data_IF_749357368495
#
_entry.id   IF_749357368495
#
_cell.length_a   1.000
_cell.length_b   1.000
_cell.length_c   1.000
_cell.angle_alpha   90.00
_cell.angle_beta   90.00
_cell.angle_gamma   90.00
#
_symmetry.space_group_name_H-M   'P 1'
#
loop_
_entity.id
_entity.type
_entity.pdbx_description
1 polymer ?
#
# COMPACT_ATOMS: atom_id res chain seq x y z
N UNK A 1 -9.30 29.20 -7.62
CA UNK A 1 -7.71 28.31 -7.68
C UNK A 1 -7.67 27.74 -6.42
N UNK A 2 -8.03 27.79 -5.23
CA UNK A 2 -7.96 26.77 -4.36
C UNK A 2 -8.75 25.57 -4.66
N UNK A 3 -10.13 25.69 -5.35
CA UNK A 3 -10.94 24.74 -5.44
C UNK A 3 -10.30 23.65 -6.56
N UNK A 4 -8.94 23.75 -7.36
CA UNK A 4 -8.71 22.65 -8.37
C UNK A 4 -7.21 22.10 -7.65
N UNK A 5 -6.45 23.19 -6.20
CA UNK A 5 -5.89 22.42 -6.05
C UNK A 5 -5.63 21.22 -5.30
N UNK A 6 -6.74 21.12 -4.24
CA UNK A 6 -6.85 19.98 -3.50
C UNK A 6 -6.75 18.45 -4.34
N UNK A 7 -7.94 18.37 -5.38
CA UNK A 7 -7.64 17.50 -6.21
C UNK A 7 -6.67 17.17 -6.51
N UNK A 8 -6.32 18.09 -7.48
CA UNK A 8 -4.37 18.01 -8.15
C UNK A 8 -3.31 17.34 -6.84
N UNK A 9 -3.57 17.73 -5.88
CA UNK A 9 -2.38 17.35 -4.53
C UNK A 9 -2.44 15.89 -4.33
N UNK A 10 -4.05 15.46 -4.06
CA UNK A 10 -4.43 14.29 -4.02
C UNK A 10 -3.99 13.22 -5.21
N UNK A 11 -4.23 14.01 -6.11
CA UNK A 11 -4.12 12.94 -7.71
C UNK A 11 -2.64 12.56 -7.64
N UNK A 12 -1.71 13.62 -7.29
CA UNK A 12 0.06 13.93 -7.08
C UNK A 12 0.00 12.79 -6.13
N UNK A 13 -0.14 12.93 -4.81
CA UNK A 13 0.71 11.95 -3.61
C UNK A 13 0.13 11.02 -3.97
N UNK A 14 -1.40 10.04 -4.32
CA UNK A 14 -1.86 8.92 -4.53
C UNK A 14 -1.38 8.36 -6.20
N UNK A 15 -0.91 9.22 -7.01
CA UNK A 15 -0.05 8.49 -7.99
C UNK A 15 1.20 8.22 -7.41
N UNK A 16 2.03 8.91 -7.26
CA UNK A 16 3.24 9.02 -6.90
C UNK A 16 2.94 7.86 -5.71
N UNK A 17 2.26 7.11 -4.70
CA UNK A 17 2.09 6.02 -4.19
C UNK A 17 2.20 4.80 -5.23
N UNK A 18 1.27 4.90 -5.93
CA UNK A 18 0.96 4.33 -7.00
C UNK A 18 2.19 3.86 -7.31
N UNK A 19 2.91 4.51 -8.48
CA UNK A 19 4.25 4.29 -8.47
C UNK A 19 5.14 3.58 -7.75
N UNK A 20 5.42 3.59 -6.39
CA UNK A 20 6.26 3.42 -5.88
C UNK A 20 5.43 1.44 -5.25
N UNK A 21 4.73 1.62 -5.01
CA UNK A 21 3.86 0.13 -4.88
C UNK A 21 3.97 -0.18 -6.08
N UNK A 22 3.74 0.06 -6.93
CA UNK A 22 3.76 -0.89 -8.66
C UNK A 22 5.25 -1.01 -8.31
N UNK A 23 6.19 -0.48 -8.17
CA UNK A 23 7.85 -0.72 -8.30
C UNK A 23 8.17 -1.95 -7.19
N UNK A 24 7.67 -1.82 -5.98
CA UNK A 24 7.65 -2.35 -4.81
C UNK A 24 7.15 -4.14 -5.46
N UNK A 25 5.57 -3.98 -6.46
CA UNK A 25 5.13 -5.32 -6.40
C UNK A 25 6.23 -6.06 -7.75
N UNK A 26 6.79 -5.41 -8.32
CA UNK A 26 7.47 -5.94 -9.45
C UNK A 26 8.49 -6.87 -8.62
N UNK A 27 9.41 -6.16 -7.48
CA UNK A 27 10.35 -7.24 -6.77
C UNK A 27 9.60 -7.90 -6.03
N UNK A 28 8.38 -8.09 -5.51
CA UNK A 28 7.80 -9.13 -4.87
C UNK A 28 7.38 -10.25 -5.77
N UNK A 29 7.16 -10.48 -7.35
CA UNK A 29 6.44 -10.66 -8.42
C UNK A 29 6.90 -12.55 -7.73
N UNK A 30 7.97 -12.89 -7.55
CA UNK A 30 8.68 -14.35 -7.55
C UNK A 30 7.97 -14.92 -6.24
N UNK A 31 7.06 -14.08 -5.35
CA UNK A 31 7.16 -15.02 -4.31
C UNK A 31 5.45 -14.31 -4.06
N UNK A 32 4.43 -13.63 -4.92
CA UNK A 32 3.06 -13.68 -5.27
C UNK A 32 2.41 -15.18 -5.03
N UNK A 33 2.84 -15.88 -5.30
CA UNK A 33 2.06 -17.13 -5.45
C UNK A 33 1.80 -17.52 -3.71
N UNK A 34 2.76 -16.76 -2.90
CA UNK A 34 2.84 -17.31 -1.25
C UNK A 34 1.29 -16.13 -0.78
N UNK A 35 1.05 -15.42 -1.52
CA UNK A 35 -0.02 -14.63 -1.64
C UNK A 35 -1.17 -15.26 -0.79
N UNK A 36 -1.82 -15.90 -1.64
CA UNK A 36 -2.52 -17.21 -1.54
C UNK A 36 -2.56 -18.56 -0.79
N UNK A 37 -1.25 -18.72 -1.38
CA UNK A 37 -0.67 -20.73 -0.31
C UNK A 37 0.38 -20.37 -0.58
N UNK A 38 0.92 -20.28 1.23
CA UNK A 38 2.16 -19.97 1.60
C UNK A 38 3.01 -21.52 2.00
N UNK A 39 2.47 -22.50 1.27
CA UNK A 39 2.78 -23.83 1.19
C UNK A 39 2.99 -24.02 -0.65
N UNK A 40 2.53 -23.02 -1.10
CA UNK A 40 3.68 -23.06 -3.18
C UNK A 40 4.36 -23.87 -3.60
N UNK A 41 4.30 -24.82 -3.90
CA UNK A 41 5.61 -25.63 -4.59
C UNK A 41 6.27 -24.53 -5.57
N UNK A 42 5.48 -23.76 -6.30
CA UNK A 42 6.65 -22.90 -7.31
C UNK A 42 7.12 -21.84 -7.36
N UNK A 43 6.77 -21.45 -6.04
CA UNK A 43 7.98 -20.59 -5.10
C UNK A 43 9.09 -21.30 -4.37
N UNK A 44 10.42 -21.44 -4.82
CA UNK A 44 11.77 -21.80 -4.74
C UNK A 44 12.14 -21.21 -3.36
N UNK A 45 12.38 -22.05 -2.15
CA UNK A 45 12.72 -21.66 -0.87
C UNK A 45 14.09 -20.40 -1.43
N UNK A 46 15.21 -20.72 -2.39
CA UNK A 46 15.82 -19.45 -2.24
C UNK A 46 15.64 -18.50 -2.57
N UNK A 47 14.66 -18.28 -3.48
CA UNK A 47 13.85 -17.40 -3.82
C UNK A 47 12.95 -16.31 -2.70
N UNK A 48 12.14 -17.40 -2.39
CA UNK A 48 11.24 -16.63 -0.70
C UNK A 48 12.71 -15.90 0.50
N UNK A 49 13.72 -16.54 0.40
CA UNK A 49 14.62 -15.98 1.64
C UNK A 49 15.74 -14.44 0.90
N UNK A 50 15.63 -15.40 -0.88
CA UNK A 50 16.29 -13.36 -1.26
C UNK A 50 15.29 -12.52 -1.18
N UNK A 51 14.12 -12.76 -1.35
CA UNK A 51 13.14 -11.86 -1.51
C UNK A 51 12.45 -11.16 0.26
N UNK A 52 12.47 -12.13 0.77
CA UNK A 52 12.38 -11.84 2.40
C UNK A 52 13.42 -10.93 3.00
N UNK A 53 14.58 -11.04 2.40
CA UNK A 53 16.35 -10.42 2.61
C UNK A 53 15.63 -8.68 2.56
N UNK A 54 15.55 -8.98 0.81
CA UNK A 54 15.51 -7.38 0.22
C UNK A 54 14.08 -6.61 0.75
N UNK A 55 13.15 -7.51 1.15
CA UNK A 55 12.09 -6.57 1.72
C UNK A 55 12.61 -5.98 2.99
N UNK A 56 13.13 -7.22 3.88
CA UNK A 56 13.72 -6.24 5.30
C UNK A 56 14.24 -4.85 4.57
N UNK A 57 15.20 -5.23 4.32
CA UNK A 57 16.21 -3.80 3.93
C UNK A 57 15.03 -2.60 3.41
N UNK A 58 14.46 -2.91 2.53
CA UNK A 58 13.42 -1.56 2.07
C UNK A 58 12.54 -1.41 2.68
N UNK A 59 12.20 -2.34 3.82
CA UNK A 59 10.73 -1.96 5.24
C UNK A 59 11.93 -0.86 6.17
N UNK A 60 12.98 -0.80 6.34
CA UNK A 60 13.73 -0.17 6.91
C UNK A 60 13.89 1.82 6.47
N UNK A 61 13.97 1.80 4.90
CA UNK A 61 13.75 2.71 4.32
C UNK A 61 12.79 3.23 3.50
N UNK A 62 11.89 2.57 3.74
CA UNK A 62 10.49 2.90 2.88
C UNK A 62 9.36 3.80 3.55
N UNK A 63 9.14 3.06 4.83
CA UNK A 63 8.00 3.79 5.93
C UNK A 63 8.15 5.19 5.84
N UNK A 64 8.92 6.19 6.49
CA UNK A 64 9.02 7.38 6.40
C UNK A 64 8.57 8.08 5.63
N UNK A 65 8.55 7.98 3.97
CA UNK A 65 8.07 8.58 2.54
C UNK A 65 7.21 8.42 2.52
N UNK A 66 6.82 6.73 2.89
CA UNK A 66 5.06 6.89 2.65
C UNK A 66 4.14 6.87 3.31
N UNK A 67 4.27 7.30 4.64
CA UNK A 67 3.64 7.25 5.72
C UNK A 67 3.58 8.90 5.29
N UNK A 68 4.51 9.83 4.95
CA UNK A 68 4.42 10.79 4.90
C UNK A 68 3.38 11.49 3.38
N UNK A 69 3.82 10.51 2.37
CA UNK A 69 2.89 10.78 0.92
C UNK A 69 1.35 10.72 1.65
N UNK A 70 0.85 9.27 1.84
CA UNK A 70 -0.35 8.60 2.19
C UNK A 70 -0.62 9.63 3.38
N UNK A 71 0.45 10.06 4.39
CA UNK A 71 -0.28 11.31 5.76
C UNK A 71 -0.48 12.40 4.71
N UNK A 72 0.22 12.70 3.92
CA UNK A 72 -0.34 14.58 3.16
C UNK A 72 -1.55 14.17 2.81
N UNK A 73 -2.07 12.72 1.67
CA UNK A 73 -2.60 12.37 0.89
C UNK A 73 -3.98 12.65 1.74
N UNK A 74 -3.99 11.91 2.64
CA UNK A 74 -5.01 12.07 4.03
C UNK A 74 -5.49 13.13 4.28
N UNK A 75 -4.47 14.41 4.56
CA UNK A 75 -4.91 15.26 4.96
C UNK A 75 -5.66 16.34 3.99
N UNK A 76 -5.25 15.91 2.47
CA UNK A 76 -5.92 16.55 1.27
C UNK A 76 -7.57 16.14 1.19
N UNK A 77 -7.70 14.86 1.27
CA UNK A 77 -9.19 13.96 1.11
C UNK A 77 -9.58 14.51 2.02
N UNK A 78 -9.65 14.87 3.32
CA UNK A 78 -10.39 15.51 4.46
C UNK A 78 -10.30 16.97 4.35
N UNK A 79 -9.98 17.68 3.61
CA UNK A 79 -9.66 19.34 3.94
C UNK A 79 -10.40 19.54 2.14
N UNK A 80 -10.84 18.29 1.34
CA UNK A 80 -11.63 18.16 -0.03
C UNK A 80 -12.94 18.04 0.68
N UNK A 81 -12.93 17.03 1.32
CA UNK A 81 -14.81 16.47 1.92
C UNK A 81 -14.81 18.05 2.47
N UNK A 82 -14.09 18.19 3.34
CA UNK A 82 -14.41 19.79 4.64
C UNK A 82 -14.87 21.38 3.15
N UNK A 83 -14.19 21.68 1.90
CA UNK A 83 -14.15 22.23 1.30
C UNK A 83 -15.15 22.13 -0.03
N UNK A 84 -15.94 21.09 -0.04
CA UNK A 84 -16.59 20.81 -0.87
C UNK A 84 -18.58 20.69 -0.31
N UNK A 85 -18.54 20.80 1.20
CA UNK A 85 -19.37 20.73 2.45
C UNK A 85 -19.96 19.42 2.17
N UNK A 86 -19.26 18.07 2.09
CA UNK A 86 -19.27 16.97 1.91
C UNK A 86 -19.92 16.42 0.85
N UNK A 87 -20.04 17.23 -0.26
CA UNK A 87 -20.90 16.43 -1.74
C UNK A 87 -21.09 15.08 -1.67
N UNK A 88 -21.37 14.70 -2.82
CA UNK A 88 -21.70 13.08 -3.03
C UNK A 88 -20.57 12.59 -3.33
N UNK A 89 -20.06 13.20 -4.26
CA UNK A 89 -18.28 12.79 -4.84
C UNK A 89 -17.22 12.49 -3.70
N UNK A 90 -17.19 13.74 -2.71
CA UNK A 90 -15.94 13.60 -1.71
C UNK A 90 -16.38 12.83 -0.96
N UNK A 91 -18.03 12.45 -0.50
CA UNK A 91 -18.22 10.99 0.16
C UNK A 91 -17.91 10.14 -0.05
N UNK A 92 -17.82 10.12 -1.61
CA UNK A 92 -17.38 8.31 -2.22
C UNK A 92 -16.01 8.51 -2.32
N UNK A 93 -15.10 9.27 -2.19
CA UNK A 93 -13.04 9.18 -2.06
C UNK A 93 -12.97 9.08 -0.48
N UNK A 94 -13.98 9.82 0.09
CA UNK A 94 -13.94 9.87 1.73
C UNK A 94 -14.06 8.01 2.17
N UNK A 95 -15.21 7.91 1.95
CA UNK A 95 -15.32 5.98 2.32
C UNK A 95 -15.13 5.30 1.94
N UNK A 96 -14.26 5.49 0.46
CA UNK A 96 -13.63 4.25 -0.09
C UNK A 96 -11.94 4.25 0.64
N UNK A 97 -11.81 5.82 0.75
CA UNK A 97 -10.34 5.96 1.55
C UNK A 97 -10.13 5.78 2.97
N UNK A 98 -11.58 5.93 3.39
CA UNK A 98 -11.10 5.03 5.03
C UNK A 98 -11.66 3.80 5.37
N UNK A 99 -12.26 2.89 4.42
CA UNK A 99 -12.57 1.62 4.96
C UNK A 99 -11.33 1.06 3.98
N UNK A 100 -10.71 1.49 3.14
CA UNK A 100 -9.24 0.43 2.72
C UNK A 100 -8.14 0.99 3.44
N UNK A 101 -8.05 2.38 3.80
CA UNK A 101 -6.66 2.88 4.57
C UNK A 101 -7.02 2.37 6.13
N UNK A 102 -8.35 2.63 6.89
CA UNK A 102 -8.41 1.75 7.96
C UNK A 102 -8.27 -0.11 7.91
N UNK A 103 -8.67 -0.95 6.87
CA UNK A 103 -8.14 -1.75 7.13
C UNK A 103 -6.37 -2.66 7.03
N UNK A 104 -6.07 -1.41 5.96
CA UNK A 104 -4.61 -1.51 6.00
C UNK A 104 -3.85 -1.00 7.08
N UNK A 105 -4.33 0.07 8.05
CA UNK A 105 -3.50 0.38 9.46
C UNK A 105 -3.87 -0.70 10.14
N UNK A 106 -4.64 -1.64 10.40
CA UNK A 106 -4.91 -2.60 11.50
C UNK A 106 -4.15 -3.64 11.04
N UNK A 107 -3.32 -4.09 9.57
CA UNK A 107 -2.92 -5.40 9.90
C UNK A 107 -1.10 -4.82 9.28
N UNK A 108 -1.05 -3.10 8.75
CA UNK A 108 0.01 -3.15 8.24
C UNK A 108 1.42 -3.37 9.30
N UNK A 109 1.39 -2.39 10.66
CA UNK A 109 2.69 -3.15 11.68
C UNK A 109 2.88 -4.06 11.98
N UNK A 110 1.70 -4.93 12.35
CA UNK A 110 2.13 -6.27 12.83
C UNK A 110 2.72 -7.44 11.87
N UNK A 111 2.36 -6.99 10.33
CA UNK A 111 3.13 -8.03 9.33
C UNK A 111 4.33 -7.36 8.84
N UNK A 112 4.48 -6.04 8.74
CA UNK A 112 5.68 -5.43 9.21
C UNK A 112 6.84 -5.65 10.17
N UNK A 113 6.63 -5.67 11.59
CA UNK A 113 6.92 -6.39 12.51
C UNK A 113 7.57 -7.90 12.66
N UNK A 114 6.44 -8.67 11.91
CA UNK A 114 6.37 -9.78 11.93
C UNK A 114 8.30 -10.50 10.60
N UNK A 115 8.29 -9.58 9.44
CA UNK A 115 9.09 -9.92 8.84
C UNK A 115 10.50 -9.21 9.31
N UNK A 116 10.43 -7.96 10.29
CA UNK A 116 11.77 -7.52 10.69
C UNK A 116 12.01 -7.97 11.63
N UNK A 117 11.17 -9.03 12.39
CA UNK A 117 11.54 -9.90 13.75
C UNK A 117 12.07 -11.35 13.13
N UNK A 118 12.11 -11.99 12.17
CA UNK A 118 12.10 -12.79 11.49
C UNK A 118 13.25 -12.97 10.59
N UNK A 119 14.40 -13.93 11.24
CA UNK A 119 15.27 -14.43 10.25
C UNK A 119 15.51 -14.57 8.83
N UNK A 120 16.13 -14.12 7.88
CA UNK A 120 15.61 -14.71 6.49
C UNK A 120 16.51 -16.24 6.06
N UNK A 121 17.37 -16.03 7.16
CA UNK A 121 17.85 -17.86 7.32
C UNK A 121 16.83 -18.97 8.25
N UNK A 122 16.17 -18.33 9.10
CA UNK A 122 15.13 -19.08 9.80
C UNK A 122 14.44 -20.05 9.32
N UNK A 123 13.38 -20.54 9.79
CA UNK A 123 12.43 -21.24 9.55
C UNK A 123 11.65 -21.25 8.53
N UNK A 124 11.51 -21.85 7.18
CA UNK A 124 11.30 -21.43 5.42
C UNK A 124 9.51 -21.32 5.89
N UNK A 125 9.14 -22.16 6.39
CA UNK A 125 7.58 -21.75 6.86
C UNK A 125 7.22 -20.62 7.09
N UNK A 126 7.88 -19.90 8.05
CA UNK A 126 7.64 -18.47 9.01
C UNK A 126 8.01 -17.60 7.71
N UNK A 127 9.23 -17.40 7.12
CA UNK A 127 9.70 -16.71 5.94
C UNK A 127 8.54 -16.63 5.22
N UNK A 128 8.03 -17.76 4.17
CA UNK A 128 7.38 -18.03 3.24
C UNK A 128 5.61 -17.68 4.01
N UNK A 129 5.05 -17.24 5.14
CA UNK A 129 3.86 -17.10 5.53
C UNK A 129 4.15 -15.56 5.59
N UNK A 130 5.45 -14.93 6.31
CA UNK A 130 5.24 -13.34 6.45
C UNK A 130 5.34 -13.07 5.30
N UNK A 131 6.20 -13.53 4.00
CA UNK A 131 6.28 -13.08 2.82
C UNK A 131 4.92 -13.04 2.33
N UNK A 132 4.30 -14.30 2.16
CA UNK A 132 2.96 -13.72 1.55
C UNK A 132 1.64 -12.63 2.24
N UNK A 133 1.82 -12.91 3.25
CA UNK A 133 1.02 -12.14 4.15
C UNK A 133 1.16 -10.70 4.44
N UNK A 134 2.60 -10.12 3.86
CA UNK A 134 2.97 -9.05 3.69
C UNK A 134 3.01 -8.50 2.30
N UNK A 135 3.16 -9.08 1.48
CA UNK A 135 2.86 -8.90 -0.18
C UNK A 135 1.20 -8.93 -0.59
N UNK A 136 0.62 -9.57 0.49
CA UNK A 136 -0.88 -9.40 0.19
C UNK A 136 -1.56 -7.95 0.52
N UNK A 137 -1.05 -7.82 1.46
CA UNK A 137 -1.73 -6.22 2.40
C UNK A 137 -0.91 -5.17 1.35
N UNK A 138 0.40 -5.61 1.04
CA UNK A 138 1.22 -4.66 -0.22
C UNK A 138 0.36 -3.65 -1.33
N UNK A 139 -0.25 -5.41 -1.94
CA UNK A 139 -0.83 -5.70 -3.10
C UNK A 139 -2.47 -4.67 -3.00
N UNK A 140 -3.24 -5.29 -1.53
CA UNK A 140 -4.06 -4.25 -1.18
C UNK A 140 -3.65 -2.48 -1.20
N UNK A 141 -2.58 -2.32 -0.59
CA UNK A 141 -2.43 -1.13 -0.48
C UNK A 141 -2.11 -0.26 -1.49
N UNK A 142 -1.63 -1.10 -2.81
CA UNK A 142 -1.27 -0.74 -4.35
C UNK A 142 -2.79 -0.28 -4.68
N UNK A 143 -3.63 -1.21 -5.05
CA UNK A 143 -5.12 -1.39 -5.42
C UNK A 143 -5.87 0.00 -4.60
N UNK A 144 -5.82 0.08 -3.69
CA UNK A 144 -6.00 1.00 -2.70
C UNK A 144 -5.74 2.53 -3.09
N UNK A 145 -4.64 2.30 -3.24
CA UNK A 145 -3.92 4.02 -3.89
C UNK A 145 -4.13 4.63 -5.06
N UNK A 146 -4.18 3.07 -6.31
CA UNK A 146 -4.64 3.07 -7.33
C UNK A 146 -6.24 3.69 -7.70
N UNK A 147 -6.83 2.70 -7.09
CA UNK A 147 -8.22 2.88 -7.06
C UNK A 147 -8.92 4.60 -6.65
N UNK A 148 -8.22 4.73 -5.13
CA UNK A 148 -8.09 6.22 -5.16
C UNK A 148 -7.81 7.09 -6.18
N UNK A 149 -6.97 7.34 -6.61
CA UNK A 149 -6.19 8.07 -7.58
C UNK A 149 -7.25 8.19 -8.82
N UNK A 150 -7.95 6.68 -9.55
CA UNK A 150 -8.78 7.02 -10.23
C UNK A 150 -10.15 7.66 -10.06
N UNK A 151 -10.41 7.32 -9.00
CA UNK A 151 -11.75 7.88 -8.23
C UNK A 151 -11.88 9.76 -8.49
N UNK A 152 -10.57 10.02 -7.94
CA UNK A 152 -10.36 11.82 -8.00
C UNK A 152 -10.79 11.72 -9.30
N UNK A 153 -9.13 11.06 -10.10
CA UNK A 153 -9.66 11.56 -11.53
C UNK A 153 -11.33 11.94 -12.06
N UNK A 154 -11.61 10.66 -12.18
CA UNK A 154 -13.42 10.37 -12.19
C UNK A 154 -13.90 11.12 -12.23
N UNK A 155 -13.98 12.27 -10.57
CA UNK A 155 -14.82 12.48 -9.93
C UNK A 155 -14.61 14.28 -10.25
N UNK A 156 -13.48 14.71 -10.23
CA UNK A 156 -12.85 15.90 -9.67
C UNK A 156 -11.73 16.36 -10.80
N UNK A 157 -11.64 15.48 -11.73
CA UNK A 157 -10.57 15.97 -12.98
C UNK A 157 -11.33 16.77 -14.25
N UNK A 158 -11.66 17.65 -13.74
CA UNK A 158 -12.91 18.67 -15.08
C UNK A 158 -12.34 20.30 -14.38
#
# INVERSE_FOLDING_TARGET
MTLTLVPTLIILFFSFATGFFAVLSYIEKPVWPLMFDAASNTVIDSDARLIHAELKRIIELAPPTMMTVVGSGTICILLQAWLQDFSRNSLVVLTFFVIFQGYILTQLFSRIEAVKQTSSDGSISVVRTGLGELAAIHHIGLATVAGLTLLELMLFAV
#
